data_IF_994576465730
#
_entry.id   IF_994576465730
#
_cell.length_a   1.000
_cell.length_b   1.000
_cell.length_c   1.000
_cell.angle_alpha   90.00
_cell.angle_beta   90.00
_cell.angle_gamma   90.00
#
_symmetry.space_group_name_H-M   'P 1'
#
loop_
_entity.id
_entity.type
_entity.pdbx_description
1 polymer ?
#
# COMPACT_ATOMS: atom_id res chain seq x y z
N UNK A 1 26.58 10.12 -11.49
CA UNK A 1 26.49 10.12 -10.35
C UNK A 1 25.20 9.75 -10.00
N UNK A 2 24.94 8.65 -9.65
CA UNK A 2 23.67 8.07 -8.98
C UNK A 2 23.06 9.27 -7.85
N UNK A 3 21.69 9.19 -8.17
CA UNK A 3 20.87 10.12 -6.77
C UNK A 3 21.26 9.14 -5.59
N UNK A 4 20.83 9.77 -4.10
CA UNK A 4 20.46 9.23 -3.05
C UNK A 4 19.06 8.75 -3.22
N UNK A 5 18.41 7.39 -2.68
CA UNK A 5 17.08 7.09 -2.95
C UNK A 5 16.90 6.97 -1.42
N UNK A 6 15.51 7.41 -1.02
CA UNK A 6 14.84 7.38 0.12
C UNK A 6 13.53 6.64 0.08
N UNK A 7 13.49 5.43 0.94
CA UNK A 7 12.28 4.80 1.28
C UNK A 7 11.39 5.47 1.86
N UNK A 8 9.77 5.18 1.79
CA UNK A 8 9.33 6.36 2.22
C UNK A 8 7.62 5.02 2.75
N UNK A 9 7.51 4.47 3.80
CA UNK A 9 6.70 3.65 4.19
C UNK A 9 5.06 4.33 4.64
N UNK A 10 4.17 4.31 3.59
CA UNK A 10 2.76 4.63 4.46
C UNK A 10 2.49 3.72 5.78
N UNK A 11 2.24 4.16 6.83
CA UNK A 11 1.82 3.71 7.89
C UNK A 11 0.55 4.43 8.30
N UNK A 12 -0.22 5.24 7.40
CA UNK A 12 -1.22 5.66 8.40
C UNK A 12 -2.73 5.47 8.52
N UNK A 13 -2.73 3.98 7.72
CA UNK A 13 -3.95 3.77 7.84
C UNK A 13 -4.37 2.62 9.38
N UNK A 14 -5.56 2.62 9.35
CA UNK A 14 -6.64 1.46 10.15
C UNK A 14 -6.81 0.41 9.66
N UNK A 15 -6.84 0.02 8.24
CA UNK A 15 -7.03 -1.20 7.83
C UNK A 15 -8.59 -1.69 8.11
N UNK A 16 -9.61 -1.28 8.13
CA UNK A 16 -10.97 -1.45 8.68
C UNK A 16 -11.36 -2.86 8.16
N UNK A 17 -11.24 -2.97 6.99
CA UNK A 17 -11.69 -4.07 6.59
C UNK A 17 -11.31 -5.59 7.25
N UNK A 18 -10.15 -5.69 7.98
CA UNK A 18 -9.48 -6.41 8.48
C UNK A 18 -9.76 -6.35 9.88
N UNK A 19 -11.14 -6.20 10.23
CA UNK A 19 -11.79 -6.43 11.67
C UNK A 19 -11.81 -7.50 11.86
N UNK A 20 -12.23 -8.70 12.65
CA UNK A 20 -12.01 -7.64 14.29
C UNK A 20 -10.17 -7.85 14.57
N UNK A 21 -9.02 -8.28 13.75
CA UNK A 21 -7.88 -8.28 14.07
C UNK A 21 -7.49 -6.66 13.97
N UNK A 22 -7.90 -6.10 13.10
CA UNK A 22 -7.78 -4.62 12.89
C UNK A 22 -8.60 -3.83 13.53
N UNK A 23 -8.17 -2.94 14.70
CA UNK A 23 -8.92 -1.72 15.42
C UNK A 23 -8.23 -0.76 15.58
N UNK A 24 -9.24 0.49 15.87
CA UNK A 24 -8.21 1.71 16.06
C UNK A 24 -6.82 2.05 16.83
N UNK A 25 -7.15 0.84 17.78
CA UNK A 25 -5.62 0.73 18.63
C UNK A 25 -4.76 -0.40 18.02
N UNK A 26 -5.05 -1.21 17.24
CA UNK A 26 -3.92 -1.82 16.21
C UNK A 26 -4.49 -2.19 14.71
N UNK A 27 -3.77 -1.25 14.21
CA UNK A 27 -4.30 -1.39 12.80
C UNK A 27 -3.39 -2.26 12.08
N UNK A 28 -4.02 -2.56 10.85
CA UNK A 28 -2.89 -3.79 9.77
C UNK A 28 -1.93 -3.45 9.95
N UNK A 29 -0.72 -2.71 9.44
CA UNK A 29 0.53 -2.49 9.63
C UNK A 29 1.32 -3.39 9.84
N UNK A 30 0.15 -3.06 11.87
CA UNK A 30 1.32 -3.65 12.96
C UNK A 30 0.72 -5.38 13.03
N UNK A 31 -0.39 -6.05 12.16
CA UNK A 31 -0.42 -7.60 12.85
C UNK A 31 1.04 -8.28 11.58
N UNK A 32 0.90 -9.33 11.51
CA UNK A 32 1.51 -10.47 11.21
C UNK A 32 0.31 -11.36 10.60
N UNK A 33 0.35 -11.16 9.07
CA UNK A 33 -0.15 -11.69 8.61
C UNK A 33 0.38 -12.15 7.37
N UNK A 34 -0.28 -13.45 6.77
CA UNK A 34 -0.33 -13.72 5.14
C UNK A 34 1.00 -14.63 4.81
N UNK A 35 1.93 -14.30 5.81
CA UNK A 35 2.85 -15.80 6.25
C UNK A 35 3.11 -16.58 7.09
N UNK A 36 2.63 -18.07 7.37
CA UNK A 36 2.75 -18.86 8.43
C UNK A 36 4.32 -18.67 9.10
N UNK A 37 5.08 -19.00 8.58
CA UNK A 37 6.43 -18.88 9.05
C UNK A 37 7.52 -17.68 9.24
N UNK A 38 6.43 -16.38 9.19
CA UNK A 38 7.07 -15.08 9.63
C UNK A 38 6.26 -14.49 10.55
N UNK A 39 6.19 -14.48 12.01
CA UNK A 39 5.23 -13.33 12.75
C UNK A 39 5.51 -11.75 13.36
N UNK A 40 6.38 -11.73 12.13
CA UNK A 40 7.06 -9.91 12.09
C UNK A 40 5.44 -9.28 11.46
N UNK A 41 5.51 -8.38 11.70
CA UNK A 41 4.38 -7.28 11.56
C UNK A 41 4.40 -6.88 9.85
N UNK A 42 3.63 -6.64 9.13
CA UNK A 42 3.65 -6.36 7.86
C UNK A 42 4.52 -5.29 7.85
N UNK A 43 4.21 -3.99 8.78
CA UNK A 43 5.41 -2.95 8.63
C UNK A 43 6.73 -3.27 8.31
N UNK A 44 7.26 -3.88 9.99
CA UNK A 44 8.56 -4.95 9.95
C UNK A 44 8.77 -5.12 8.33
N UNK A 45 8.21 -6.74 8.25
CA UNK A 45 9.10 -7.14 6.61
C UNK A 45 9.02 -5.85 5.90
N UNK A 46 7.93 -5.15 5.66
CA UNK A 46 8.16 -4.16 4.33
C UNK A 46 9.14 -2.95 5.04
N UNK A 47 9.87 -2.76 5.61
CA UNK A 47 11.33 -2.19 6.11
C UNK A 47 12.38 -3.00 5.74
N UNK A 48 12.05 -4.19 6.41
CA UNK A 48 13.63 -5.23 5.86
C UNK A 48 13.58 -4.90 4.26
N UNK A 49 12.55 -4.83 3.25
CA UNK A 49 12.78 -4.95 2.12
C UNK A 49 13.31 -3.43 1.56
N UNK A 50 14.19 -2.51 2.20
CA UNK A 50 14.54 -1.56 1.83
C UNK A 50 15.40 -1.22 1.40
N UNK A 51 16.34 -2.05 1.72
CA UNK A 51 17.61 -2.46 1.85
C UNK A 51 18.64 -1.96 0.16
N UNK A 52 17.55 -1.51 -0.18
CA UNK A 52 17.69 -0.60 -2.02
C UNK A 52 17.72 0.60 -1.85
N UNK A 53 17.47 1.68 -0.49
CA UNK A 53 17.51 2.88 -0.36
C UNK A 53 18.60 3.12 0.71
N UNK A 54 19.02 4.67 0.42
CA UNK A 54 20.26 5.06 1.22
C UNK A 54 19.26 5.52 2.83
N UNK A 55 18.35 5.95 2.93
CA UNK A 55 17.59 6.07 3.88
C UNK A 55 15.81 5.38 4.02
N UNK A 56 15.18 5.68 4.94
CA UNK A 56 14.04 4.99 5.32
C UNK A 56 13.52 5.76 6.49
N UNK A 57 12.21 6.11 5.75
CA UNK A 57 11.05 7.15 7.08
C UNK A 57 9.67 6.08 6.24
N UNK A 58 9.35 6.30 7.94
CA UNK A 58 7.76 6.04 8.23
C UNK A 58 6.85 7.41 8.27
N UNK A 59 5.84 7.02 7.41
CA UNK A 59 4.97 8.31 7.67
C UNK A 59 4.07 7.69 8.36
N UNK A 60 3.55 8.64 9.09
CA UNK A 60 2.36 7.61 10.62
C UNK A 60 1.30 9.19 10.44
N UNK A 61 0.81 8.56 11.20
CA UNK A 61 -0.29 9.26 12.75
C UNK A 61 0.38 9.59 13.48
N UNK A 62 -0.25 10.48 14.50
CA UNK A 62 0.27 10.96 15.81
C UNK A 62 0.05 9.48 16.65
N UNK A 63 -1.17 9.25 16.23
CA UNK A 63 -1.45 8.24 17.15
C UNK A 63 -0.86 6.90 17.17
N UNK A 64 -0.10 6.71 16.30
CA UNK A 64 0.99 4.99 15.89
C UNK A 64 2.35 5.37 15.72
N UNK A 65 2.62 6.63 16.33
CA UNK A 65 4.30 6.83 16.02
C UNK A 65 4.86 6.50 16.74
N UNK A 66 4.05 6.25 18.34
CA UNK A 66 5.02 5.62 19.43
C UNK A 66 5.65 3.92 18.97
N UNK A 67 4.40 3.62 18.22
CA UNK A 67 5.04 1.78 17.59
C UNK A 67 5.50 1.70 16.95
N UNK A 68 5.77 2.87 15.96
CA UNK A 68 6.60 2.51 14.84
C UNK A 68 8.12 1.79 15.16
N UNK A 69 8.62 2.83 15.88
CA UNK A 69 10.36 1.83 16.23
C UNK A 69 10.49 0.43 16.91
N UNK A 70 8.91 -0.13 17.32
CA UNK A 70 9.05 -1.82 17.86
C UNK A 70 9.01 -2.53 16.61
N UNK A 71 8.48 -1.64 15.28
CA UNK A 71 8.61 -2.30 13.93
C UNK A 71 9.56 -2.57 12.93
N UNK A 72 10.15 -0.96 13.37
CA UNK A 72 10.93 -0.58 12.17
C UNK A 72 11.90 0.62 12.91
N UNK A 73 12.25 -0.05 13.45
CA UNK A 73 13.96 0.65 14.51
C UNK A 73 14.59 1.24 13.48
N UNK A 74 15.03 0.94 12.61
CA UNK A 74 16.08 1.81 11.70
C UNK A 74 15.53 2.77 10.90
N UNK A 75 14.22 3.01 10.70
CA UNK A 75 13.65 4.32 9.68
C UNK A 75 13.35 5.68 10.83
N UNK A 76 13.18 6.65 9.96
CA UNK A 76 13.10 7.81 11.15
C UNK A 76 11.46 8.24 10.69
N UNK A 77 10.83 8.21 11.83
CA UNK A 77 9.46 8.49 11.96
C UNK A 77 9.16 10.01 11.33
N UNK A 78 8.20 9.56 10.58
CA UNK A 78 7.80 11.13 9.95
C UNK A 78 5.67 11.13 10.67
N UNK A 79 5.73 11.77 11.42
CA UNK A 79 4.27 12.36 11.98
C UNK A 79 3.41 13.52 10.83
N UNK A 80 2.34 13.17 10.79
CA UNK A 80 1.39 13.48 9.76
C UNK A 80 1.04 14.72 10.34
N UNK A 81 0.60 15.73 10.40
CA UNK A 81 -0.57 16.92 11.11
C UNK A 81 -1.58 16.51 11.52
N UNK A 82 -1.75 15.90 9.83
CA UNK A 82 -3.11 15.23 10.20
C UNK A 82 -3.50 14.11 9.66
N UNK A 83 -4.48 13.22 9.48
CA UNK A 83 -4.75 12.02 8.57
C UNK A 83 -5.54 12.72 7.52
N UNK A 84 -5.21 13.18 6.47
CA UNK A 84 -5.53 13.69 4.92
C UNK A 84 -5.89 12.64 3.91
N UNK A 85 -5.79 11.53 4.66
CA UNK A 85 -5.63 10.27 3.25
C UNK A 85 -3.97 10.61 2.64
N UNK A 86 -3.61 10.09 1.62
CA UNK A 86 -2.74 9.60 1.25
C UNK A 86 -1.76 10.58 0.21
N UNK A 87 -2.42 11.80 -0.12
CA UNK A 87 -1.72 12.78 -1.11
C UNK A 87 -1.28 13.55 -0.02
N UNK A 88 -1.99 14.19 0.87
CA UNK A 88 -1.16 14.99 1.82
C UNK A 88 -0.06 14.08 2.29
N UNK A 89 -0.39 13.19 2.83
CA UNK A 89 1.02 12.64 3.53
C UNK A 89 1.82 12.55 2.81
N UNK A 90 2.01 11.52 1.63
CA UNK A 90 2.92 11.71 0.31
C UNK A 90 3.42 12.48 0.37
N UNK A 91 2.74 13.64 -0.11
CA UNK A 91 3.65 15.16 -0.31
C UNK A 91 4.49 16.01 0.55
N UNK A 92 3.99 15.47 2.19
CA UNK A 92 4.23 15.63 3.47
C UNK A 92 5.77 15.22 3.36
N UNK A 93 5.91 14.17 3.64
CA UNK A 93 6.64 12.88 3.35
C UNK A 93 8.09 12.67 2.56
N UNK A 94 7.56 13.37 1.02
CA UNK A 94 8.91 13.22 0.54
C UNK A 94 9.52 14.85 0.57
N UNK A 95 8.72 15.84 1.13
CA UNK A 95 9.38 17.24 1.87
C UNK A 95 10.16 16.89 2.58
N UNK A 96 10.30 16.04 3.59
CA UNK A 96 11.02 15.39 4.63
C UNK A 96 12.15 14.27 4.35
N UNK A 97 11.91 13.93 3.37
CA UNK A 97 12.96 12.88 2.67
C UNK A 97 14.05 14.25 1.82
N UNK A 98 13.66 15.01 1.96
CA UNK A 98 14.78 16.09 0.93
C UNK A 98 15.71 16.13 2.28
N UNK A 99 15.47 15.86 3.25
CA UNK A 99 16.39 16.29 5.09
C UNK A 99 17.05 15.32 5.01
N UNK A 100 16.58 14.10 4.59
CA UNK A 100 17.02 12.87 5.58
C UNK A 100 18.35 11.92 4.65
N UNK A 101 18.92 12.40 3.77
CA UNK A 101 19.84 12.37 3.21
C UNK A 101 21.03 13.54 2.56
N UNK A 102 22.10 13.74 2.83
CA UNK A 102 23.42 14.00 2.16
C UNK A 102 23.27 14.42 0.84
N UNK A 103 23.94 14.97 -0.01
CA UNK A 103 24.17 15.20 -1.29
C UNK A 103 23.78 16.58 -2.24
N UNK A 104 24.92 16.73 -2.99
CA UNK A 104 24.29 17.62 -3.84
C UNK A 104 23.12 17.61 -4.74
N UNK A 105 22.74 16.45 -4.90
CA UNK A 105 21.43 16.29 -5.91
C UNK A 105 20.16 15.52 -4.96
N UNK A 106 18.50 16.52 -5.23
CA UNK A 106 17.56 15.58 -4.75
C UNK A 106 17.65 14.45 -4.39
N UNK A 107 16.96 13.90 -3.57
CA UNK A 107 16.83 12.36 -3.38
C UNK A 107 15.71 11.73 -4.88
N UNK A 108 16.01 10.79 -5.07
CA UNK A 108 14.81 9.93 -5.53
C UNK A 108 13.59 9.39 -4.15
N UNK A 109 12.55 9.67 -4.37
CA UNK A 109 11.60 9.02 -3.31
C UNK A 109 10.67 7.78 -3.55
N UNK A 110 11.07 7.32 -2.92
CA UNK A 110 10.38 5.67 -3.35
C UNK A 110 9.24 5.31 -2.50
N UNK A 111 7.88 5.42 -2.62
CA UNK A 111 7.18 5.43 -1.85
C UNK A 111 6.38 3.65 -1.55
N UNK A 112 5.94 3.35 -0.82
CA UNK A 112 5.94 1.88 -0.53
C UNK A 112 4.59 2.01 0.71
N UNK A 113 3.74 1.30 0.76
CA UNK A 113 2.26 0.91 1.29
C UNK A 113 2.62 0.38 2.51
N UNK A 114 2.81 0.27 3.68
CA UNK A 114 3.24 -0.66 4.98
C UNK A 114 2.43 -2.01 5.12
N UNK A 115 1.27 -2.03 4.47
CA UNK A 115 0.79 -3.18 4.41
C UNK A 115 0.55 -4.19 3.50
N UNK A 116 1.01 -4.54 2.64
CA UNK A 116 1.28 -5.12 1.30
C UNK A 116 2.21 -6.45 1.53
N UNK A 117 1.45 -8.07 1.32
CA UNK A 117 1.99 -8.81 0.73
C UNK A 117 3.43 -9.42 -0.25
N UNK A 118 4.46 -9.02 -0.27
CA UNK A 118 5.02 -9.55 -1.40
C UNK A 118 6.08 -10.31 -0.90
N UNK A 119 6.36 -11.54 -1.29
CA UNK A 119 7.29 -13.13 -0.60
C UNK A 119 8.63 -13.22 -1.45
N UNK A 120 8.47 -12.09 -2.58
CA UNK A 120 10.14 -11.86 -3.00
C UNK A 120 10.68 -10.78 -2.77
N UNK A 121 11.27 -10.80 -1.80
CA UNK A 121 12.38 -9.36 -1.49
C UNK A 121 13.28 -8.98 -2.64
N UNK A 122 14.04 -9.83 -3.23
CA UNK A 122 15.26 -9.73 -3.77
C UNK A 122 14.24 -9.09 -5.25
N UNK A 123 13.79 -9.71 -5.35
CA UNK A 123 12.94 -8.87 -6.89
C UNK A 123 12.38 -7.95 -7.09
N UNK A 124 11.64 -7.88 -5.75
CA UNK A 124 11.21 -6.48 -5.09
C UNK A 124 12.37 -5.51 -5.10
N UNK A 125 13.08 -5.45 -4.31
CA UNK A 125 14.23 -4.79 -4.34
C UNK A 125 15.09 -4.01 -5.51
N UNK A 126 14.51 -5.32 -6.68
CA UNK A 126 15.41 -4.95 -7.81
C UNK A 126 14.75 -4.14 -8.55
N UNK A 127 13.44 -4.45 -8.72
CA UNK A 127 11.95 -3.41 -9.45
C UNK A 127 12.25 -2.07 -8.58
N UNK A 128 12.49 -2.08 -7.22
CA UNK A 128 12.44 -0.58 -6.72
C UNK A 128 13.48 0.10 -7.14
N UNK A 129 14.95 -0.42 -7.05
CA UNK A 129 16.21 0.44 -7.70
C UNK A 129 15.96 0.61 -9.20
N UNK A 130 15.38 -0.27 -10.31
CA UNK A 130 14.99 0.15 -11.08
C UNK A 130 13.87 1.33 -11.85
N UNK A 131 12.99 1.28 -10.72
CA UNK A 131 11.83 2.76 -10.86
C UNK A 131 12.47 3.67 -10.43
N UNK A 132 13.16 3.71 -9.41
CA UNK A 132 14.27 5.01 -8.96
C UNK A 132 15.02 5.51 -9.95
N UNK A 133 15.56 4.48 -10.90
CA UNK A 133 16.33 4.81 -11.93
C UNK A 133 15.74 5.48 -13.15
N UNK A 134 14.43 5.13 -13.29
CA UNK A 134 13.74 5.74 -14.20
C UNK A 134 13.18 7.40 -13.88
N UNK A 135 12.80 7.28 -12.36
CA UNK A 135 12.34 8.47 -12.09
C UNK A 135 13.56 9.57 -12.41
N UNK A 136 14.79 8.89 -11.42
CA UNK A 136 16.05 9.92 -11.47
C UNK A 136 16.62 10.48 -13.08
N UNK A 137 16.72 9.70 -13.95
CA UNK A 137 16.72 9.69 -15.28
C UNK A 137 16.09 10.42 -15.71
N UNK A 138 14.54 10.61 -15.31
CA UNK A 138 13.73 11.36 -16.90
C UNK A 138 12.45 11.77 -15.92
N UNK A 139 12.94 12.59 -14.51
CA UNK A 139 11.85 13.39 -14.06
C UNK A 139 10.47 13.24 -14.12
N UNK A 140 10.51 11.53 -14.63
CA UNK A 140 8.38 11.60 -14.50
C UNK A 140 7.77 10.54 -13.35
N UNK A 141 6.70 11.04 -12.89
CA UNK A 141 6.10 10.21 -11.62
C UNK A 141 5.90 8.66 -12.51
N UNK A 142 6.57 7.70 -11.43
CA UNK A 142 6.54 5.98 -11.90
C UNK A 142 5.81 5.82 -10.95
N UNK A 143 4.75 4.55 -11.71
CA UNK A 143 3.91 4.12 -10.72
C UNK A 143 4.67 2.49 -11.10
N UNK A 144 4.35 1.75 -10.01
CA UNK A 144 4.81 0.24 -10.28
C UNK A 144 3.44 -0.75 -10.78
N UNK A 145 3.41 -1.13 -11.92
CA UNK A 145 2.41 -2.27 -12.17
C UNK A 145 2.29 -3.43 -12.24
N UNK A 146 1.61 -3.90 -11.58
CA UNK A 146 1.25 -5.42 -11.07
C UNK A 146 0.29 -6.54 -12.02
N UNK A 147 0.99 -7.32 -12.97
CA UNK A 147 -0.25 -8.50 -13.88
C UNK A 147 -1.19 -8.56 -13.26
N UNK A 148 -2.38 -8.06 -13.84
CA UNK A 148 -3.50 -8.57 -13.53
C UNK A 148 -3.38 -10.20 -13.59
N UNK A 149 -3.92 -11.22 -12.85
CA UNK A 149 -4.44 -12.38 -12.65
C UNK A 149 -5.74 -12.65 -12.25
N UNK A 150 -6.76 -11.38 -12.22
CA UNK A 150 -8.02 -11.94 -12.34
C UNK A 150 -8.95 -10.15 -12.76
N UNK A 151 -9.91 -9.86 -12.67
CA UNK A 151 -10.75 -8.73 -13.17
C UNK A 151 -11.07 -7.91 -11.82
N UNK A 152 -9.79 -7.15 -10.77
CA UNK A 152 -10.27 -7.34 -9.43
C UNK A 152 -10.87 -4.98 -9.73
N UNK A 153 -12.06 -5.32 -9.03
CA UNK A 153 -12.95 -3.85 -9.21
C UNK A 153 -12.54 -3.32 -8.04
N UNK A 154 -11.68 -3.64 -6.62
CA UNK A 154 -10.78 -3.24 -5.52
C UNK A 154 -9.83 -2.13 -5.94
N UNK A 155 -9.19 -2.51 -6.93
CA UNK A 155 -7.78 -1.58 -7.35
C UNK A 155 -8.03 -0.93 -8.86
N UNK A 156 -7.01 0.06 -8.42
CA UNK A 156 -6.59 0.76 -9.74
C UNK A 156 -6.30 0.04 -10.98
N UNK A 157 -6.35 0.81 -12.13
CA UNK A 157 -5.34 0.07 -13.48
C UNK A 157 -4.82 1.36 -13.90
N UNK A 158 -3.65 0.53 -14.31
CA UNK A 158 -2.89 1.98 -15.30
C UNK A 158 -2.92 1.01 -17.05
N UNK A 159 -3.36 1.88 -17.83
CA UNK A 159 -2.80 2.03 -19.10
C UNK A 159 -1.49 2.18 -19.50
N UNK A 160 -1.00 0.87 -20.11
CA UNK A 160 0.54 0.96 -20.43
C UNK A 160 0.66 1.80 -21.79
N UNK A 161 1.17 3.07 -21.93
CA UNK A 161 1.21 3.35 -23.02
C UNK A 161 3.06 3.21 -24.19
N UNK A 162 3.44 3.90 -24.68
CA UNK A 162 4.78 3.27 -25.95
C UNK A 162 5.75 2.46 -24.60
N UNK A 163 6.36 1.87 -24.87
CA UNK A 163 7.58 1.52 -24.90
C UNK A 163 8.79 2.44 -24.34
N UNK A 164 9.92 2.39 -24.04
CA UNK A 164 11.21 3.73 -23.71
C UNK A 164 11.91 3.21 -22.97
N UNK A 165 12.66 3.59 -23.03
CA UNK A 165 14.11 3.44 -22.08
C UNK A 165 14.77 5.23 -21.54
N UNK A 166 15.36 5.09 -20.35
CA UNK A 166 16.34 5.76 -20.08
C UNK A 166 17.35 6.52 -21.08
N UNK A 167 17.80 7.85 -20.96
CA UNK A 167 18.68 8.11 -22.14
C UNK A 167 19.82 7.54 -22.85
N UNK A 168 20.60 6.67 -21.33
CA UNK A 168 21.81 5.93 -21.27
C UNK A 168 21.25 4.39 -21.58
N UNK A 169 19.60 4.05 -22.11
CA UNK A 169 19.58 3.19 -22.59
C UNK A 169 19.88 1.85 -21.20
N UNK A 170 19.69 2.25 -20.43
CA UNK A 170 19.72 1.12 -19.05
C UNK A 170 18.84 0.57 -18.53
N UNK A 171 17.74 1.33 -18.76
CA UNK A 171 16.10 0.99 -17.76
C UNK A 171 14.65 1.31 -18.98
N UNK A 172 14.63 -0.05 -19.45
CA UNK A 172 13.11 0.04 -19.93
C UNK A 172 12.01 0.46 -18.64
N UNK A 173 11.13 1.31 -19.23
CA UNK A 173 9.86 1.66 -18.94
C UNK A 173 8.40 1.68 -20.14
N UNK A 174 7.68 1.78 -19.56
CA UNK A 174 6.68 2.01 -20.68
C UNK A 174 5.83 3.87 -19.84
N UNK A 175 5.18 4.51 -21.13
CA UNK A 175 4.66 5.89 -20.47
C UNK A 175 3.47 5.25 -20.27
N UNK A 176 2.93 6.43 -19.23
CA UNK A 176 2.00 5.79 -18.43
C UNK A 176 0.74 6.72 -19.22
N UNK A 177 -0.20 5.96 -19.72
CA UNK A 177 -1.36 6.61 -20.53
C UNK A 177 -2.83 7.14 -20.14
N UNK A 178 -3.35 6.23 -19.36
CA UNK A 178 -4.21 6.54 -18.54
C UNK A 178 -3.73 5.44 -17.13
N UNK A 179 -4.63 6.62 -16.49
CA UNK A 179 -5.03 6.05 -15.31
C UNK A 179 -6.50 5.45 -14.53
N UNK A 180 -6.95 4.43 -14.02
CA UNK A 180 -8.38 4.52 -14.02
C UNK A 180 -8.16 4.06 -12.71
N UNK A 181 -9.48 4.69 -11.61
CA UNK A 181 -9.38 4.24 -10.10
C UNK A 181 -10.61 3.38 -10.09
N UNK A 182 -10.30 2.29 -9.29
CA UNK A 182 -11.74 1.14 -8.91
C UNK A 182 -13.05 0.92 -9.80
N UNK A 183 -12.36 0.50 -11.24
CA UNK A 183 -13.85 0.15 -12.36
C UNK A 183 -14.37 -0.91 -11.61
N UNK A 184 -15.70 -0.84 -12.54
CA UNK A 184 -16.86 -1.62 -12.79
C UNK A 184 -16.33 -3.27 -12.86
N UNK A 185 -17.14 -4.42 -12.88
CA UNK A 185 -16.77 -5.88 -13.24
C UNK A 185 -16.53 -5.63 -15.07
N UNK A 186 -17.08 -5.27 -15.29
CA UNK A 186 -17.05 -5.31 -16.86
C UNK A 186 -15.81 -4.38 -17.30
N UNK A 187 -15.92 -3.36 -17.04
CA UNK A 187 -14.39 -2.81 -17.74
C UNK A 187 -13.07 -3.86 -16.88
N UNK A 188 -13.45 -3.82 -15.77
CA UNK A 188 -12.08 -4.63 -15.10
C UNK A 188 -11.67 -5.54 -16.04
N UNK A 189 -12.40 -6.51 -16.31
CA UNK A 189 -12.46 -7.77 -17.37
C UNK A 189 -11.64 -7.36 -18.71
N UNK A 190 -12.41 -6.15 -19.03
CA UNK A 190 -11.95 -5.58 -19.99
C UNK A 190 -10.18 -5.14 -20.32
N UNK A 191 -10.05 -4.55 -19.04
CA UNK A 191 -8.59 -3.88 -18.75
C UNK A 191 -7.86 -5.02 -18.82
N UNK A 192 -8.06 -6.21 -17.84
CA UNK A 192 -7.03 -7.62 -18.15
C UNK A 192 -6.70 -7.88 -19.52
N UNK A 193 -7.88 -8.16 -20.55
CA UNK A 193 -7.68 -8.58 -21.77
C UNK A 193 -6.63 -7.86 -22.50
N UNK A 194 -6.88 -6.36 -22.11
CA UNK A 194 -6.64 -5.12 -23.03
C UNK A 194 -4.71 -5.50 -22.30
N UNK A 195 -4.21 -5.57 -21.46
CA UNK A 195 -2.58 -5.89 -20.79
C UNK A 195 -3.04 -4.55 -19.77
N UNK A 196 -3.57 -4.03 -19.25
CA UNK A 196 -3.52 -2.89 -18.10
C UNK A 196 -2.82 -3.62 -16.56
N UNK A 197 -2.06 -3.38 -16.39
CA UNK A 197 -1.41 -3.41 -14.76
C UNK A 197 -2.71 -2.79 -13.49
N UNK A 198 -2.44 -3.98 -12.44
CA UNK A 198 -2.91 -2.95 -11.43
C UNK A 198 -2.05 -2.42 -10.77
N UNK A 199 -2.81 -0.99 -10.24
CA UNK A 199 -1.90 0.02 -9.79
C UNK A 199 -1.44 -0.75 -8.37
N UNK A 200 -0.17 -0.97 -7.75
CA UNK A 200 0.38 -1.53 -6.64
C UNK A 200 0.24 -0.43 -5.60
N UNK A 201 -0.17 0.72 -5.66
CA UNK A 201 -0.38 1.83 -5.02
C UNK A 201 1.58 1.99 -4.33
N UNK A 202 2.45 1.96 -4.90
CA UNK A 202 3.54 2.10 -4.53
C UNK A 202 4.41 3.28 -5.77
N UNK A 203 5.53 3.95 -5.80
CA UNK A 203 5.45 5.31 -6.53
C UNK A 203 6.98 5.30 -6.56
N UNK A 204 7.35 5.76 -7.69
CA UNK A 204 8.69 6.56 -7.27
C UNK A 204 8.85 7.87 -8.09
N UNK A 205 9.85 9.46 -7.59
CA UNK A 205 9.87 10.48 -7.85
C UNK A 205 10.75 10.98 -7.77
N UNK A 206 11.28 12.05 -8.34
CA UNK A 206 11.73 13.07 -7.64
C UNK A 206 11.08 14.16 -6.44
N UNK A 207 11.42 14.95 -5.49
CA UNK A 207 10.63 15.69 -5.08
C UNK A 207 10.26 16.52 -5.93
N UNK A 208 11.49 17.64 -6.67
CA UNK A 208 10.98 18.33 -8.12
C UNK A 208 9.48 18.41 -8.63
N UNK A 209 9.89 17.03 -9.07
CA UNK A 209 8.52 16.34 -10.20
C UNK A 209 7.53 15.65 -9.45
N UNK A 210 7.04 15.57 -8.26
CA UNK A 210 5.90 15.76 -7.52
C UNK A 210 5.35 16.86 -7.22
N UNK A 211 6.24 18.32 -6.61
CA UNK A 211 5.72 19.04 -6.09
C UNK A 211 5.37 20.04 -7.33
N UNK A 212 6.03 19.94 -8.96
CA UNK A 212 5.46 20.21 -10.46
C UNK A 212 4.15 19.85 -10.18
N UNK A 213 4.09 18.22 -10.41
CA UNK A 213 2.68 17.82 -10.87
C UNK A 213 1.35 18.55 -9.84
N UNK A 214 1.78 18.57 -8.48
CA UNK A 214 0.71 19.23 -7.29
C UNK A 214 0.19 20.33 -7.42
N UNK A 215 1.00 21.27 -8.43
CA UNK A 215 0.92 22.45 -7.87
C UNK A 215 -0.62 23.15 -8.78
N UNK A 216 -0.91 22.19 -9.72
CA UNK A 216 -2.10 22.64 -10.12
C UNK A 216 -3.43 21.43 -9.97
N UNK A 217 -3.81 21.32 -8.74
CA UNK A 217 -4.29 19.69 -8.26
C UNK A 217 -4.73 20.47 -6.54
N UNK A 218 -6.13 19.43 -6.05
CA UNK A 218 -6.30 19.97 -4.58
C UNK A 218 -5.52 20.35 -3.92
N UNK A 219 -3.83 19.72 -3.97
CA UNK A 219 -3.27 19.95 -2.78
C UNK A 219 -1.74 21.20 -3.60
N UNK A 220 -2.35 22.16 -4.38
CA UNK A 220 -1.70 23.13 -4.20
C UNK A 220 -1.05 24.24 -2.91
N UNK A 221 -2.32 23.89 -2.14
CA UNK A 221 -2.35 24.59 -0.38
C UNK A 221 -0.95 24.27 -0.11
N UNK A 222 -1.32 22.78 -0.05
CA UNK A 222 -0.23 22.33 0.93
C UNK A 222 1.66 22.56 0.09
N UNK A 223 1.68 22.62 -1.20
CA UNK A 223 2.76 22.73 -2.00
C UNK A 223 3.18 24.20 -1.61
N UNK A 224 2.30 25.19 -2.04
CA UNK A 224 2.79 26.83 -1.69
C UNK A 224 3.54 26.77 0.09
N UNK A 225 2.73 25.75 0.96
CA UNK A 225 3.27 25.60 2.59
C UNK A 225 4.80 25.22 2.88
N UNK A 226 4.82 24.20 1.61
CA UNK A 226 6.40 23.33 1.83
C UNK A 226 7.28 23.42 1.54
N UNK A 227 7.17 24.48 0.09
CA UNK A 227 7.87 25.35 -0.79
C UNK A 227 8.53 26.39 -0.16
N UNK A 228 7.87 27.09 0.52
CA UNK A 228 8.23 28.18 1.28
C UNK A 228 9.62 28.41 1.62
N UNK A 229 9.42 29.41 2.15
CA UNK A 229 11.32 30.06 2.72
C UNK A 229 11.01 29.47 4.14
N UNK A 230 10.13 29.57 4.81
CA UNK A 230 9.55 29.25 6.18
C UNK A 230 8.60 28.14 6.11
N UNK A 231 8.95 26.80 6.34
CA UNK A 231 7.58 25.34 5.60
C UNK A 231 6.57 25.79 6.76
N UNK A 232 5.43 25.45 6.90
CA UNK A 232 4.55 25.58 8.03
C UNK A 232 3.61 23.87 7.85
N UNK A 233 4.09 23.38 7.63
CA UNK A 233 2.85 21.74 7.10
C UNK A 233 1.52 21.92 7.88
N UNK A 234 1.86 22.62 9.04
CA UNK A 234 0.30 22.23 9.94
C UNK A 234 -0.79 23.21 9.14
N UNK A 235 0.10 24.05 8.89
CA UNK A 235 -1.22 25.23 8.04
C UNK A 235 -1.28 24.31 6.59
N UNK A 236 -0.66 23.93 6.34
CA UNK A 236 -0.53 23.78 4.48
C UNK A 236 -1.87 22.20 4.57
N UNK A 237 -1.37 21.17 6.23
CA UNK A 237 -2.46 20.75 5.85
C UNK A 237 -3.77 21.13 6.41
N UNK A 238 -4.22 22.25 6.87
CA UNK A 238 -5.36 22.50 7.41
C UNK A 238 -6.10 23.04 5.87
N UNK A 239 -5.33 23.90 5.08
CA UNK A 239 -5.56 24.35 3.96
C UNK A 239 -6.14 23.33 2.80
N UNK A 240 -5.99 21.82 2.83
CA UNK A 240 -6.33 20.73 2.07
C UNK A 240 -7.13 20.22 2.95
N UNK A 241 -8.66 19.33 1.82
CA UNK A 241 -9.22 18.15 2.11
C UNK A 241 -8.69 16.70 2.16
N UNK A 242 -9.09 15.90 2.55
CA UNK A 242 -8.86 14.68 2.39
C UNK A 242 -8.46 13.87 0.55
N UNK A 243 -7.58 13.78 0.79
CA UNK A 243 -7.51 13.32 -0.81
C UNK A 243 -6.62 11.87 -1.81
N UNK A 244 -6.72 11.18 -1.80
CA UNK A 244 -5.38 10.39 -2.71
C UNK A 244 -4.37 10.86 -3.61
N UNK A 245 -3.53 10.29 -3.20
CA UNK A 245 -2.24 10.53 -4.14
C UNK A 245 -2.39 10.35 -6.01
N UNK A 246 -3.39 9.66 -6.15
CA UNK A 246 -3.95 8.78 -7.11
C UNK A 246 -5.14 9.58 -7.89
N UNK A 247 -5.98 9.89 -6.94
CA UNK A 247 -6.77 10.95 -7.90
C UNK A 247 -6.44 12.60 -8.07
N UNK A 248 -5.42 12.86 -6.92
CA UNK A 248 -4.83 14.18 -6.70
C UNK A 248 -4.26 14.67 -7.53
N UNK A 249 -2.87 13.32 -7.90
CA UNK A 249 -1.94 13.80 -9.10
C UNK A 249 -2.03 12.18 -10.07
N UNK A 250 -1.94 11.44 -9.92
CA UNK A 250 -1.54 10.12 -11.11
C UNK A 250 -2.50 10.32 -11.81
N UNK A 251 -3.94 10.57 -11.84
CA UNK A 251 -4.53 10.27 -12.79
C UNK A 251 -4.53 11.62 -13.60
N UNK A 252 -3.84 12.42 -12.92
CA UNK A 252 -3.75 14.08 -14.05
C UNK A 252 -2.51 13.89 -14.58
N UNK A 253 -1.54 13.57 -14.31
CA UNK A 253 -0.05 13.44 -14.00
C UNK A 253 0.07 13.58 -15.75
N UNK A 254 0.87 14.39 -16.28
CA UNK A 254 1.03 14.92 -17.83
C UNK A 254 2.56 14.11 -18.35
N UNK A 255 3.34 13.40 -17.32
CA UNK A 255 4.92 13.01 -16.83
C UNK A 255 4.62 11.82 -16.14
N UNK A 256 4.23 10.55 -16.39
CA UNK A 256 4.11 9.63 -15.94
C UNK A 256 5.04 8.51 -16.20
N UNK A 257 4.98 7.65 -16.12
CA UNK A 257 5.72 6.76 -16.56
C UNK A 257 5.10 4.84 -15.44
N UNK A 258 5.30 3.40 -16.24
CA UNK A 258 5.06 2.79 -15.31
C UNK A 258 6.00 1.27 -15.82
N UNK A 259 6.46 0.67 -14.59
CA UNK A 259 7.98 0.20 -14.57
C UNK A 259 6.60 -1.19 -14.11
N UNK A 260 6.81 -2.26 -14.83
CA UNK A 260 6.57 -3.39 -14.82
C UNK A 260 7.00 -4.23 -13.06
N UNK A 261 5.75 -4.49 -12.63
CA UNK A 261 6.79 -5.33 -11.01
C UNK A 261 6.91 -6.78 -11.54
N UNK A 262 8.51 -7.06 -11.50
CA UNK A 262 9.04 -8.38 -11.54
C UNK A 262 8.61 -9.36 -10.42
N UNK A 263 7.23 -8.81 -8.97
CA UNK A 263 7.34 -9.53 -8.34
C UNK A 263 5.55 -10.62 -7.90
N UNK A 264 5.37 -11.30 -7.06
CA UNK A 264 3.80 -11.52 -6.63
C UNK A 264 3.80 -10.70 -5.48
N UNK A 265 2.66 -10.09 -5.32
CA UNK A 265 2.01 -9.11 -4.58
C UNK A 265 0.02 -9.22 -4.33
N UNK A 266 -0.17 -8.78 -3.26
CA UNK A 266 -0.84 -8.43 -2.82
C UNK A 266 -1.51 -7.34 -1.55
N UNK A 267 -2.72 -6.98 -1.81
CA UNK A 267 -3.00 -5.55 -1.40
C UNK A 267 -3.53 -6.76 0.72
N UNK A 268 -3.31 -7.74 0.48
CA UNK A 268 -4.31 -8.26 2.26
C UNK A 268 -5.44 -6.96 2.50
N UNK A 269 -6.49 -6.66 1.40
CA UNK A 269 -6.92 -5.43 1.64
C UNK A 269 -8.18 -6.25 2.28
N UNK A 270 -8.70 -7.56 2.46
CA UNK A 270 -10.00 -8.13 3.43
C UNK A 270 -9.53 -9.73 3.55
N UNK A 271 -10.07 -9.94 4.17
CA UNK A 271 -9.97 -11.49 4.84
C UNK A 271 -10.04 -12.55 3.97
N UNK A 272 -10.66 -12.13 2.41
CA UNK A 272 -10.75 -13.67 1.53
C UNK A 272 -9.47 -13.49 0.87
N UNK A 273 -8.31 -12.43 1.16
CA UNK A 273 -6.62 -12.16 0.37
C UNK A 273 -5.96 -12.80 0.95
N UNK A 274 -6.57 -13.76 2.19
CA UNK A 274 -5.75 -14.65 2.88
C UNK A 274 -5.56 -16.13 1.69
N UNK A 275 -6.54 -16.47 0.84
CA UNK A 275 -7.11 -17.81 -0.03
C UNK A 275 -5.94 -17.67 -0.53
N UNK A 276 -5.35 -16.52 -1.21
CA UNK A 276 -4.28 -16.28 -2.13
C UNK A 276 -2.91 -16.19 -2.09
N UNK A 277 -2.79 -15.96 -0.73
CA UNK A 277 -1.72 -15.83 -0.60
C UNK A 277 -0.94 -16.82 0.89
N UNK A 278 -2.11 -17.57 1.24
CA UNK A 278 -1.80 -18.83 1.61
C UNK A 278 -2.07 -20.14 1.35
N UNK A 279 -1.22 -21.34 1.63
CA UNK A 279 -1.37 -22.70 0.90
C UNK A 279 -2.78 -23.12 2.20
N UNK A 280 -3.77 -23.75 1.19
CA UNK A 280 -4.97 -24.37 1.72
C UNK A 280 -4.82 -25.81 2.13
N UNK A 281 -5.39 -26.33 3.05
CA UNK A 281 -5.61 -27.75 2.46
C UNK A 281 -6.31 -28.47 1.87
N UNK A 282 -6.32 -29.83 1.85
CA UNK A 282 -7.09 -30.66 0.75
C UNK A 282 -8.65 -30.15 0.66
N UNK A 283 -9.19 -30.12 1.18
CA UNK A 283 -10.45 -29.25 1.03
C UNK A 283 -10.47 -27.58 0.78
N UNK A 284 -9.68 -27.19 0.28
CA UNK A 284 -9.72 -25.63 -0.05
C UNK A 284 -9.90 -24.89 1.03
N UNK A 285 -9.55 -25.25 2.68
CA UNK A 285 -10.17 -24.34 3.82
C UNK A 285 -8.19 -23.90 4.27
N UNK A 286 -8.18 -22.30 4.41
CA UNK A 286 -7.06 -22.13 4.90
C UNK A 286 -6.78 -21.50 6.41
N UNK A 287 -6.09 -21.55 6.90
CA UNK A 287 -5.78 -21.44 8.25
C UNK A 287 -4.54 -20.11 8.52
N UNK A 288 -4.97 -19.01 9.26
CA UNK A 288 -4.14 -17.79 9.64
C UNK A 288 -4.06 -17.90 11.36
N UNK A 289 -2.97 -17.47 11.58
CA UNK A 289 -2.61 -16.80 12.98
C UNK A 289 -2.30 -18.33 13.70
N UNK A 290 -2.46 -17.96 14.73
CA UNK A 290 -2.71 -19.31 15.96
C UNK A 290 -3.98 -20.14 16.13
N UNK A 291 -5.08 -20.05 15.29
CA UNK A 291 -5.97 -20.34 15.22
C UNK A 291 -5.92 -21.79 14.94
N UNK A 292 -6.85 -23.04 15.47
CA UNK A 292 -7.13 -23.98 15.35
C UNK A 292 -8.34 -24.40 14.41
N UNK A 293 -8.07 -24.77 13.13
CA UNK A 293 -9.54 -25.46 12.49
C UNK A 293 -9.90 -26.70 12.58
N UNK A 294 -10.94 -27.04 12.94
CA UNK A 294 -11.74 -28.48 12.42
C UNK A 294 -12.69 -28.23 11.65
N UNK A 295 -12.16 -28.84 10.42
CA UNK A 295 -13.84 -29.56 9.18
C UNK A 295 -14.03 -30.60 9.18
N UNK A 296 -15.54 -30.48 8.88
CA UNK A 296 -16.11 -31.65 8.81
C UNK A 296 -17.06 -31.16 7.65
N UNK A 297 -17.23 -31.80 6.49
CA UNK A 297 -18.38 -31.50 5.43
C UNK A 297 -18.01 -29.73 5.41
N UNK A 298 -17.06 -29.12 5.40
CA UNK A 298 -16.71 -27.52 5.07
C UNK A 298 -15.43 -27.81 4.19
N UNK A 299 -15.91 -27.07 2.85
CA UNK A 299 -14.42 -26.59 2.17
C UNK A 299 -14.80 -24.70 1.63
N UNK A 300 -13.74 -24.34 1.35
CA UNK A 300 -12.71 -23.27 0.43
C UNK A 300 -13.51 -22.31 1.59
N UNK A 301 -12.89 -22.52 2.97
CA UNK A 301 -13.19 -21.06 4.08
C UNK A 301 -11.73 -20.69 4.41
N UNK A 302 -12.03 -19.51 4.80
CA UNK A 302 -10.80 -18.71 5.43
C UNK A 302 -10.96 -18.62 7.11
N UNK A 303 -10.00 -19.15 7.58
CA UNK A 303 -10.41 -19.23 9.40
C UNK A 303 -9.26 -18.29 9.85
N UNK A 304 -9.00 -17.49 10.19
CA UNK A 304 -8.03 -16.60 11.28
C UNK A 304 -8.37 -16.04 12.65
N UNK A 305 -7.56 -16.17 13.51
CA UNK A 305 -7.40 -15.83 14.70
C UNK A 305 -6.46 -16.02 15.41
N UNK A 306 -6.55 -15.57 16.89
CA UNK A 306 -5.59 -15.74 18.14
C UNK A 306 -5.99 -17.32 18.76
N UNK A 307 -5.24 -17.77 19.50
CA UNK A 307 -5.40 -18.75 20.34
C UNK A 307 -6.76 -19.72 20.69
N UNK A 308 -7.37 -19.92 19.60
CA UNK A 308 -8.78 -20.08 19.34
C UNK A 308 -9.13 -21.16 18.57
N UNK A 309 -9.74 -22.13 18.87
CA UNK A 309 -10.41 -23.94 17.82
C UNK A 309 -11.80 -23.03 17.37
N UNK A 310 -11.72 -22.71 15.93
CA UNK A 310 -12.59 -22.77 15.16
C UNK A 310 -13.05 -24.44 14.70
N UNK A 311 -14.78 -24.50 14.45
CA UNK A 311 -15.25 -26.00 14.40
C UNK A 311 -16.10 -25.26 13.59
N UNK A 312 -15.74 -26.14 12.18
CA UNK A 312 -16.77 -26.13 10.68
C UNK A 312 -17.63 -26.65 10.55
N UNK A 313 -18.51 -27.05 10.27
CA UNK A 313 -19.22 -28.29 9.83
C UNK A 313 -20.56 -27.73 9.01
N UNK A 314 -20.96 -28.63 7.48
CA UNK A 314 -21.39 -28.38 6.52
C UNK A 314 -21.43 -26.98 5.92
N UNK A 315 -20.02 -26.12 5.79
CA UNK A 315 -20.87 -24.46 5.64
C UNK A 315 -19.55 -24.51 4.59
N UNK A 316 -19.55 -23.57 3.28
CA UNK A 316 -18.41 -23.27 2.68
C UNK A 316 -18.36 -22.11 2.75
N UNK A 317 -17.18 -21.80 1.68
CA UNK A 317 -16.92 -20.58 0.89
C UNK A 317 -17.22 -19.17 2.18
N UNK A 318 -16.79 -19.10 3.28
CA UNK A 318 -16.65 -17.97 4.65
C UNK A 318 -15.58 -17.85 5.04
N UNK A 319 -15.62 -16.56 5.35
CA UNK A 319 -14.36 -16.28 6.33
C UNK A 319 -14.91 -16.28 7.60
N UNK A 320 -14.21 -16.98 8.93
CA UNK A 320 -14.57 -16.78 9.70
C UNK A 320 -13.44 -16.26 10.93
N UNK A 321 -13.28 -15.03 11.60
CA UNK A 321 -12.54 -14.52 11.62
C UNK A 321 -12.46 -14.67 13.65
N UNK A 322 -11.71 -14.73 14.54
CA UNK A 322 -11.52 -14.79 15.93
C UNK A 322 -10.43 -13.81 16.49
N UNK A 323 -10.48 -13.13 17.16
CA UNK A 323 -9.43 -12.20 17.88
C UNK A 323 -9.65 -11.97 19.25
N UNK A 324 -9.32 -11.74 20.10
CA UNK A 324 -9.91 -11.64 21.16
C UNK A 324 -11.23 -11.88 21.80
N UNK A 325 -12.28 -10.77 22.26
CA UNK A 325 -13.56 -11.00 22.47
C UNK A 325 -14.39 -10.82 21.39
N UNK A 326 -13.96 -10.77 20.06
CA UNK A 326 -14.77 -10.57 18.94
C UNK A 326 -14.62 -11.69 17.52
N UNK A 327 -15.58 -11.90 16.86
CA UNK A 327 -16.15 -12.77 16.01
C UNK A 327 -16.63 -11.93 14.83
N UNK A 328 -16.33 -12.54 13.76
CA UNK A 328 -16.57 -12.39 12.27
C UNK A 328 -17.06 -13.22 11.75
N UNK A 329 -18.29 -13.64 11.05
CA UNK A 329 -18.19 -14.17 10.01
C UNK A 329 -18.70 -13.74 8.84
N UNK A 330 -18.55 -13.79 7.09
CA UNK A 330 -18.76 -13.39 5.86
C UNK A 330 -18.54 -13.99 5.25
N UNK A 331 -19.60 -14.55 4.37
CA UNK A 331 -19.56 -15.09 2.51
C UNK A 331 -18.30 -14.31 2.44
N UNK A 332 -17.09 -15.10 1.75
CA UNK A 332 -15.83 -14.28 1.01
C UNK A 332 -16.14 -13.65 -0.22
N UNK A 333 -17.12 -13.78 -0.92
CA UNK A 333 -18.07 -12.94 -1.90
C UNK A 333 -17.97 -11.52 -0.96
N UNK A 334 -18.37 -11.34 -0.24
CA UNK A 334 -18.91 -9.97 0.51
C UNK A 334 -17.76 -9.43 1.87
N UNK A 335 -16.63 -9.96 1.59
CA UNK A 335 -15.60 -9.81 2.46
C UNK A 335 -15.12 -7.90 2.42
N UNK A 336 -15.22 -7.71 1.69
CA UNK A 336 -15.45 -5.95 1.38
C UNK A 336 -16.25 -5.54 2.38
N UNK A 337 -17.48 -5.71 2.57
CA UNK A 337 -18.41 -5.16 3.27
C UNK A 337 -18.52 -5.10 4.50
N UNK A 338 -16.97 -6.00 5.20
CA UNK A 338 -17.02 -6.01 6.39
C UNK A 338 -16.88 -4.14 6.84
N UNK A 339 -16.41 -3.35 6.13
CA UNK A 339 -16.51 -1.80 6.37
C UNK A 339 -17.76 -0.98 6.89
N UNK A 340 -18.66 -1.50 6.16
CA UNK A 340 -20.32 -1.59 6.86
C UNK A 340 -20.69 -1.64 8.41
N UNK A 341 -19.43 -3.38 8.77
CA UNK A 341 -20.03 -3.48 10.04
C UNK A 341 -19.05 -2.30 10.71
N UNK A 342 -17.91 -2.11 10.04
CA UNK A 342 -16.97 -1.19 11.21
C UNK A 342 -17.21 -0.34 11.40
N UNK A 343 -18.28 1.00 10.78
CA UNK A 343 -18.83 1.91 10.08
C UNK A 343 -20.29 2.52 11.31
N UNK A 344 -20.45 0.88 11.59
CA UNK A 344 -21.35 0.70 12.65
C UNK A 344 -21.10 0.66 14.17
N UNK A 345 -19.81 -0.11 14.07
CA UNK A 345 -19.08 0.18 15.26
C UNK A 345 -18.27 1.28 16.07
N UNK A 346 -17.93 1.80 15.09
CA UNK A 346 -17.61 3.57 15.01
C UNK A 346 -18.27 4.20 15.59
N UNK A 347 -19.58 4.46 14.99
CA UNK A 347 -21.01 4.82 15.02
C UNK A 347 -21.61 5.08 16.74
N UNK A 348 -21.34 3.81 17.48
CA UNK A 348 -21.77 3.35 18.42
C UNK A 348 -20.04 3.16 20.09
N UNK A 349 -19.16 3.68 18.80
CA UNK A 349 -17.47 3.91 20.02
C UNK A 349 -17.12 2.40 20.34
N UNK A 350 -17.76 1.23 19.75
CA UNK A 350 -17.15 -0.15 19.71
C UNK A 350 -16.00 -0.78 18.99
N UNK A 351 -15.30 0.46 17.99
CA UNK A 351 -14.16 -0.05 17.33
C UNK A 351 -12.95 0.26 17.53
#
# INVERSE_FOLDING_TARGET
>A
MDRPVVAVILAGGTGSRLYPASRSDRPKQFLALGDPDDDRSLLARTADRTGFADATLVATRPEFADEVPEHAPNAEVVVEPAGKDTGPAILYATHRAREAVDGEREPVVVVLPADHHVPDGDAFEATMARGARVAGDTGRLVAFGVEPTRPATGYGYIEPGADRTTEHGAVAYRELAAFHEKPDADRAAEYVDSGYYWNAGIFAWTPAALFEQARDTPLAPLVAELDGDDPDPAAGFEAVSPVSIDYAVMERADRAAVVPAAFAWDDLGAWDALDRVLDPDGDGNVVAGDAEALAVDAADNVVAGDDTHVSLVGVDGLCVVAYDDRVLVVPKADAQRVRDAVDRLKESGQF
#
